data_IF_828258766037
#
_entry.id   IF_828258766037
#
_cell.length_a   1.000
_cell.length_b   1.000
_cell.length_c   1.000
_cell.angle_alpha   90.00
_cell.angle_beta   90.00
_cell.angle_gamma   90.00
#
_symmetry.space_group_name_H-M   'P 1'
#
loop_
_entity.id
_entity.type
_entity.pdbx_description
1 polymer ?
#
# COMPACT_ATOMS: atom_id res chain seq x y z
N UNK A 1 -20.92 13.51 1.24
CA UNK A 1 -20.31 12.83 0.27
C UNK A 1 -20.33 11.29 0.01
N UNK A 2 -20.20 11.13 -0.80
CA UNK A 2 -20.01 9.44 -1.43
C UNK A 2 -18.77 8.96 -1.02
N UNK A 3 -19.06 7.40 -0.63
CA UNK A 3 -18.14 6.21 -0.65
C UNK A 3 -16.49 6.64 -1.48
N UNK A 4 -16.78 6.94 -2.11
CA UNK A 4 -15.96 7.46 -3.20
C UNK A 4 -15.26 8.25 -2.92
N UNK A 5 -15.94 9.64 -2.92
CA UNK A 5 -15.18 10.97 -2.06
C UNK A 5 -14.14 10.29 -1.07
N UNK A 6 -15.22 9.66 -0.35
CA UNK A 6 -14.53 9.41 1.58
C UNK A 6 -13.09 8.92 0.88
N UNK A 7 -13.05 7.59 0.13
CA UNK A 7 -11.86 6.73 -0.06
C UNK A 7 -10.72 7.96 -0.86
N UNK A 8 -10.92 8.60 -1.77
CA UNK A 8 -10.17 9.37 -2.18
C UNK A 8 -9.77 10.42 -1.14
N UNK A 9 -10.39 11.25 -0.22
CA UNK A 9 -10.08 12.16 0.54
C UNK A 9 -9.12 11.41 1.40
N UNK A 10 -9.23 10.20 1.55
CA UNK A 10 -8.55 8.94 3.06
C UNK A 10 -7.27 9.00 1.62
N UNK A 11 -7.38 8.53 1.34
CA UNK A 11 -6.17 8.63 0.12
C UNK A 11 -5.07 9.72 -0.25
N UNK A 12 -5.86 10.83 -0.02
CA UNK A 12 -4.83 11.89 0.03
C UNK A 12 -4.61 12.71 1.10
N UNK A 13 -4.85 12.00 2.77
CA UNK A 13 -4.36 12.28 3.79
C UNK A 13 -2.40 11.57 3.88
N UNK A 14 -2.87 10.07 3.33
CA UNK A 14 -2.23 8.91 2.87
C UNK A 14 -0.92 9.80 2.07
N UNK A 15 -1.31 9.95 0.79
CA UNK A 15 -0.46 10.79 -0.32
C UNK A 15 -0.09 12.07 0.35
N UNK A 16 -0.03 12.53 1.29
CA UNK A 16 0.36 13.75 1.87
C UNK A 16 1.53 13.45 2.30
N UNK A 17 1.37 12.31 3.34
CA UNK A 17 2.05 11.79 4.28
C UNK A 17 3.44 11.10 3.65
N UNK A 18 3.37 10.46 2.73
CA UNK A 18 3.86 9.73 1.93
C UNK A 18 5.03 10.95 1.09
N UNK A 19 4.46 11.99 0.73
CA UNK A 19 4.91 13.30 -0.12
C UNK A 19 6.05 13.97 1.05
N UNK A 20 5.69 13.94 2.56
CA UNK A 20 6.40 14.94 3.85
C UNK A 20 7.60 14.03 3.73
N UNK A 21 8.61 14.81 4.76
CA UNK A 21 9.45 13.67 5.05
C UNK A 21 9.09 13.04 6.41
N UNK A 22 9.80 11.89 6.49
CA UNK A 22 9.06 10.82 7.52
C UNK A 22 9.36 11.21 8.61
N UNK A 23 8.86 10.95 9.84
CA UNK A 23 8.91 10.78 11.46
C UNK A 23 10.02 10.69 11.45
N UNK A 24 10.70 11.26 12.73
CA UNK A 24 11.88 10.59 13.28
C UNK A 24 12.21 9.09 13.98
N UNK A 25 10.34 8.44 14.36
CA UNK A 25 10.98 7.33 14.71
C UNK A 25 10.56 6.32 13.49
N UNK A 26 10.05 6.87 12.46
CA UNK A 26 10.17 5.72 11.24
C UNK A 26 11.69 5.82 11.04
N UNK A 27 12.29 6.96 10.32
CA UNK A 27 13.19 7.17 10.33
C UNK A 27 14.24 6.21 10.55
N UNK A 28 13.79 6.44 12.18
CA UNK A 28 15.82 4.95 13.19
C UNK A 28 15.37 4.01 12.81
N UNK A 29 14.16 3.39 13.02
CA UNK A 29 13.83 2.33 12.34
C UNK A 29 13.98 1.71 10.77
N UNK A 30 13.80 2.58 9.62
CA UNK A 30 14.14 1.88 8.84
C UNK A 30 15.51 2.60 8.87
N UNK A 31 16.49 3.30 9.19
CA UNK A 31 17.74 3.81 9.24
C UNK A 31 19.08 3.06 9.57
N UNK A 32 18.38 2.92 11.17
CA UNK A 32 19.39 2.30 12.15
C UNK A 32 19.22 0.88 12.72
N UNK A 33 17.84 0.25 12.58
CA UNK A 33 17.32 -0.58 13.25
C UNK A 33 17.58 -1.69 12.51
N UNK A 34 17.52 -1.66 11.16
CA UNK A 34 17.58 -2.60 10.02
C UNK A 34 18.43 -2.51 9.40
N UNK A 35 19.49 -3.84 9.01
CA UNK A 35 20.51 -3.35 8.47
C UNK A 35 20.68 -4.21 7.21
N UNK A 36 20.94 -2.85 6.29
CA UNK A 36 20.84 -2.88 5.18
C UNK A 36 21.88 -3.11 4.11
N UNK A 37 22.53 -4.76 4.17
CA UNK A 37 23.50 -4.90 3.57
C UNK A 37 23.82 -5.30 1.68
N UNK A 38 24.22 -4.56 1.63
CA UNK A 38 24.28 -5.16 -0.06
C UNK A 38 24.53 -6.21 -0.68
N UNK A 39 23.64 -7.00 -1.03
CA UNK A 39 23.68 -7.71 -1.79
C UNK A 39 24.19 -8.08 -3.30
N UNK A 40 24.48 -6.72 -3.53
CA UNK A 40 24.62 -6.22 -4.76
C UNK A 40 25.76 -5.19 -5.00
N UNK A 41 26.87 -5.42 -5.07
CA UNK A 41 28.16 -4.23 -5.06
C UNK A 41 27.58 -2.78 -5.68
N UNK A 42 28.30 -1.75 -5.22
CA UNK A 42 28.30 -0.21 -5.84
C UNK A 42 27.53 -0.21 -7.19
N UNK A 43 25.98 0.51 -6.97
CA UNK A 43 26.00 0.99 -8.68
C UNK A 43 26.77 1.65 -9.04
N UNK A 44 26.84 1.35 -10.35
CA UNK A 44 27.62 2.65 -10.88
C UNK A 44 27.65 4.11 -10.87
N UNK A 45 26.45 4.22 -10.40
CA UNK A 45 26.21 5.73 -9.82
C UNK A 45 26.75 6.34 -8.60
N UNK A 46 27.35 5.46 -7.26
CA UNK A 46 27.55 5.56 -6.08
C UNK A 46 27.00 5.61 -5.46
N UNK A 47 26.03 5.25 -5.59
CA UNK A 47 25.04 5.09 -4.29
C UNK A 47 24.86 3.49 -3.64
N UNK A 48 24.66 3.29 -2.36
CA UNK A 48 24.67 2.36 -1.64
C UNK A 48 23.09 1.35 -1.72
N UNK A 49 23.00 0.21 -0.98
CA UNK A 49 21.70 -0.04 -0.45
C UNK A 49 21.31 0.84 0.74
N UNK A 50 21.91 1.28 1.48
CA UNK A 50 21.89 2.31 2.38
C UNK A 50 20.83 3.71 1.84
N UNK A 51 20.08 3.43 0.64
CA UNK A 51 19.07 4.65 1.11
C UNK A 51 18.07 3.94 -0.04
N UNK A 52 18.06 3.20 -0.67
CA UNK A 52 16.55 2.53 -1.40
C UNK A 52 15.75 1.70 -0.40
N UNK A 53 16.78 0.79 0.14
CA UNK A 53 15.99 0.06 1.40
C UNK A 53 15.76 0.86 2.90
N UNK A 54 16.07 1.42 3.07
CA UNK A 54 15.32 2.94 4.25
C UNK A 54 14.04 3.55 3.78
N UNK A 55 14.01 4.09 2.34
CA UNK A 55 13.03 4.79 1.79
C UNK A 55 11.92 4.24 1.47
N UNK A 56 11.97 2.63 1.48
CA UNK A 56 10.73 1.78 0.73
C UNK A 56 10.40 1.11 2.37
N UNK A 57 10.89 1.07 3.40
CA UNK A 57 10.73 1.33 4.67
C UNK A 57 10.07 2.07 5.56
N UNK A 58 10.95 3.11 4.71
CA UNK A 58 9.68 4.32 5.60
C UNK A 58 8.44 4.39 5.03
N UNK A 59 8.22 4.26 3.52
CA UNK A 59 7.05 4.45 2.94
C UNK A 59 5.93 3.08 3.49
N UNK A 60 6.24 2.10 3.74
CA UNK A 60 5.98 1.22 4.19
C UNK A 60 4.90 1.36 5.79
N UNK A 61 6.47 1.73 6.76
CA UNK A 61 6.05 2.04 8.03
C UNK A 61 4.68 3.18 7.87
N UNK A 62 4.96 4.60 7.18
CA UNK A 62 3.50 5.73 7.24
C UNK A 62 2.51 4.91 6.68
N UNK A 63 2.65 3.92 5.44
CA UNK A 63 1.07 3.41 5.57
C UNK A 63 0.56 2.31 6.57
N UNK A 64 1.43 1.21 7.48
CA UNK A 64 1.40 0.28 8.58
C UNK A 64 0.60 1.71 9.52
N UNK A 65 1.22 2.63 9.65
CA UNK A 65 1.09 3.73 10.65
C UNK A 65 -0.54 4.11 10.46
N UNK A 66 -0.55 4.68 9.87
CA UNK A 66 -1.70 5.03 8.46
C UNK A 66 -2.86 4.24 8.57
N UNK A 67 -2.94 3.03 8.63
CA UNK A 67 -3.67 1.84 8.41
C UNK A 67 -4.57 1.39 9.97
N UNK A 68 -3.28 1.90 11.46
CA UNK A 68 -3.53 1.63 12.51
C UNK A 68 -3.71 3.27 13.22
N UNK A 69 -4.43 4.27 12.19
CA UNK A 69 -5.03 5.46 12.70
C UNK A 69 -3.72 5.91 13.70
N UNK A 70 -2.95 5.92 13.58
CA UNK A 70 -1.60 6.97 14.08
C UNK A 70 -1.16 7.80 13.14
N UNK A 71 -0.66 8.73 13.61
CA UNK A 71 -0.16 9.61 12.57
C UNK A 71 0.95 10.49 13.53
N UNK A 72 2.04 10.31 12.73
CA UNK A 72 3.59 10.71 13.09
C UNK A 72 3.94 11.92 12.62
N UNK A 73 4.14 13.19 12.58
CA UNK A 73 5.00 14.19 12.02
C UNK A 73 6.20 14.68 12.46
N UNK A 74 7.41 14.82 11.81
CA UNK A 74 8.33 15.33 12.41
C UNK A 74 8.22 17.14 13.06
N UNK A 75 8.56 17.49 13.66
CA UNK A 75 8.51 18.19 14.65
C UNK A 75 8.82 19.66 13.73
N UNK A 76 10.42 19.44 13.44
CA UNK A 76 10.87 20.42 11.36
C UNK A 76 11.78 19.61 11.12
N UNK A 77 11.78 20.10 9.66
CA UNK A 77 12.78 19.57 8.69
C UNK A 77 14.30 19.07 9.51
N UNK A 78 14.72 17.59 9.41
CA UNK A 78 15.90 16.96 9.49
C UNK A 78 16.42 17.37 11.30
N UNK A 79 15.27 17.58 11.96
CA UNK A 79 15.77 17.15 13.35
C UNK A 79 14.70 15.84 14.14
N UNK A 80 15.11 15.58 15.07
CA UNK A 80 15.81 14.10 15.59
C UNK A 80 14.30 14.38 17.08
N UNK A 81 13.38 14.88 16.43
CA UNK A 81 11.97 14.85 17.31
C UNK A 81 10.98 14.84 16.47
N UNK A 82 9.90 14.43 16.99
CA UNK A 82 8.47 14.38 16.58
C UNK A 82 7.71 15.22 17.37
N UNK A 83 6.77 15.33 16.51
CA UNK A 83 5.35 16.11 17.37
C UNK A 83 4.38 14.94 17.96
N UNK A 84 3.53 15.31 18.96
CA UNK A 84 2.64 14.61 19.22
C UNK A 84 1.81 13.50 18.78
N UNK A 85 1.93 12.35 18.86
CA UNK A 85 0.64 11.56 18.24
C UNK A 85 -0.07 11.57 17.50
N UNK A 86 -0.73 12.10 16.45
CA UNK A 86 -2.02 12.60 16.17
C UNK A 86 -2.75 10.78 15.91
N UNK A 87 -4.46 10.64 16.88
CA UNK A 87 -4.41 9.00 17.28
C UNK A 87 -6.07 9.81 16.62
N UNK A 88 -6.33 8.68 15.74
CA UNK A 88 -7.22 8.86 15.36
C UNK A 88 -8.61 7.34 15.57
N UNK A 89 -9.51 7.61 16.28
CA UNK A 89 -10.07 6.20 16.95
C UNK A 89 -10.94 5.96 15.35
N UNK A 90 -10.64 4.56 15.24
CA UNK A 90 -11.33 3.92 13.91
C UNK A 90 -12.67 2.99 14.65
N UNK A 91 -13.26 4.19 13.99
CA UNK A 91 -15.05 3.15 13.72
C UNK A 91 -14.47 2.23 13.13
N UNK A 92 -15.82 1.25 12.96
CA UNK A 92 -15.47 0.19 11.39
C UNK A 92 -15.83 1.03 10.50
N UNK A 93 -16.31 2.46 9.76
CA UNK A 93 -15.87 2.55 8.62
C UNK A 93 -14.50 3.25 7.96
N UNK A 94 -14.49 3.90 9.61
CA UNK A 94 -13.30 4.63 9.11
C UNK A 94 -11.93 3.39 9.01
N UNK A 95 -12.26 2.07 9.78
CA UNK A 95 -10.78 1.14 9.58
C UNK A 95 -11.34 0.44 8.15
N UNK A 96 -12.51 0.63 8.24
CA UNK A 96 -12.63 0.24 6.47
C UNK A 96 -12.02 0.88 5.53
N UNK A 97 -12.06 2.44 5.11
CA UNK A 97 -11.50 3.20 4.82
C UNK A 97 -10.27 2.91 4.27
N UNK A 98 -9.42 3.16 5.87
CA UNK A 98 -8.26 2.82 6.03
C UNK A 98 -7.44 1.85 5.50
N UNK A 99 -8.00 0.40 5.59
CA UNK A 99 -7.81 -0.60 5.15
C UNK A 99 -7.80 -0.55 3.87
N UNK A 100 -8.47 -0.84 2.98
CA UNK A 100 -8.63 -0.43 1.87
C UNK A 100 -7.76 0.42 1.08
N UNK A 101 -7.62 1.74 1.53
CA UNK A 101 -6.81 2.56 0.84
C UNK A 101 -5.53 2.41 1.03
N UNK A 102 -5.15 1.76 2.27
CA UNK A 102 -3.57 1.57 2.87
C UNK A 102 -3.49 0.47 1.37
N UNK A 103 -4.39 -0.94 1.52
CA UNK A 103 -4.17 -1.87 0.89
C UNK A 103 -3.87 -1.59 -0.74
N UNK A 104 -4.97 -0.96 -1.64
CA UNK A 104 -4.49 -0.54 -2.44
C UNK A 104 -3.27 0.48 -2.93
N UNK A 105 -3.04 1.64 -2.52
CA UNK A 105 -1.97 2.38 -2.56
C UNK A 105 -0.31 1.67 -2.22
N UNK A 106 -0.59 0.86 -1.18
CA UNK A 106 0.96 0.14 -1.46
C UNK A 106 0.98 -1.09 -2.54
N UNK A 107 0.09 -1.06 -3.13
CA UNK A 107 0.13 -2.05 -4.72
C UNK A 107 0.26 -1.01 -5.50
N UNK A 108 -0.59 -0.17 -5.38
CA UNK A 108 -0.04 0.62 -7.08
C UNK A 108 1.08 1.75 -6.64
N UNK A 109 1.44 2.14 -5.81
CA UNK A 109 2.83 3.41 -5.02
C UNK A 109 4.15 2.32 -5.31
N UNK A 110 4.07 0.88 -4.37
CA UNK A 110 5.03 0.38 -4.21
C UNK A 110 5.43 -0.94 -4.86
N UNK A 111 4.40 -1.33 -5.74
CA UNK A 111 4.11 -3.03 -6.03
C UNK A 111 5.27 -3.21 -7.07
N UNK A 112 5.74 -2.73 -7.67
CA UNK A 112 6.25 -2.65 -8.97
C UNK A 112 8.29 -2.12 -8.46
N UNK A 113 8.25 -2.15 -7.20
CA UNK A 113 9.46 -2.32 -7.06
C UNK A 113 10.71 -3.46 -6.84
N UNK A 114 11.30 -3.44 -7.22
CA UNK A 114 12.69 -4.57 -7.22
C UNK A 114 12.55 -5.43 -5.86
N UNK A 115 13.10 -4.36 -5.27
CA UNK A 115 12.96 -4.91 -3.60
C UNK A 115 12.07 -5.07 -2.89
N UNK A 116 11.09 -4.92 -2.92
CA UNK A 116 9.79 -4.83 -1.68
C UNK A 116 10.00 -5.69 -1.35
N UNK A 117 9.84 -7.32 -1.70
CA UNK A 117 10.02 -8.12 -0.80
C UNK A 117 10.37 -7.99 -0.06
N UNK A 118 12.00 -8.00 0.10
CA UNK A 118 13.03 -8.03 0.90
C UNK A 118 13.73 -7.17 2.04
N UNK A 119 12.50 -5.95 1.76
CA UNK A 119 12.36 -4.72 2.81
C UNK A 119 10.97 -5.30 3.66
N UNK A 120 9.84 -5.67 2.94
CA UNK A 120 9.28 -6.27 3.78
C UNK A 120 9.58 -7.52 4.92
N UNK A 121 10.01 -8.18 4.18
CA UNK A 121 10.65 -9.66 4.65
C UNK A 121 11.56 -9.07 5.92
N UNK A 122 12.62 -7.93 6.09
CA UNK A 122 13.31 -7.21 6.74
C UNK A 122 12.75 -6.22 8.43
N UNK A 123 11.26 -5.97 7.58
CA UNK A 123 10.65 -4.79 8.31
C UNK A 123 10.09 -6.08 9.37
N UNK A 124 9.44 -7.18 8.90
CA UNK A 124 8.78 -8.26 9.28
C UNK A 124 9.46 -8.56 10.63
N UNK A 125 11.01 -9.23 10.19
CA UNK A 125 11.92 -9.53 10.94
C UNK A 125 12.67 -9.16 11.56
N UNK A 126 13.34 -7.72 11.44
CA UNK A 126 14.43 -6.86 12.45
C UNK A 126 13.16 -6.13 12.98
N UNK A 127 12.37 -5.52 12.59
CA UNK A 127 12.00 -4.44 13.23
C UNK A 127 10.45 -4.24 14.09
N UNK A 128 9.64 -5.71 12.98
CA UNK A 128 8.26 -5.54 13.01
C UNK A 128 7.50 -5.58 14.63
N UNK A 129 8.19 -6.46 15.32
CA UNK A 129 7.52 -6.23 16.87
C UNK A 129 7.90 -4.64 17.60
N UNK A 130 9.28 -4.74 17.47
CA UNK A 130 9.36 -3.20 17.59
C UNK A 130 8.24 -1.76 17.33
N UNK A 131 8.05 -2.17 15.95
CA UNK A 131 6.79 -1.16 15.52
C UNK A 131 6.05 -1.44 16.48
N UNK A 132 5.11 -2.85 16.59
CA UNK A 132 3.94 -2.92 16.81
C UNK A 132 4.01 -2.43 18.71
N UNK A 133 4.81 -2.28 19.08
CA UNK A 133 5.04 -2.28 20.72
C UNK A 133 4.97 -0.55 20.74
N UNK A 134 5.64 -0.06 19.15
CA UNK A 134 5.63 1.57 19.23
C UNK A 134 4.24 1.97 19.24
N UNK A 135 3.46 1.55 18.01
CA UNK A 135 2.21 2.05 17.72
C UNK A 135 1.30 0.97 19.22
N UNK A 136 1.16 0.21 19.69
CA UNK A 136 0.34 0.25 21.00
C UNK A 136 0.66 0.93 22.21
N UNK A 137 2.26 1.50 22.36
CA UNK A 137 2.23 2.54 23.14
C UNK A 137 1.43 3.80 22.34
N UNK A 138 1.56 4.58 21.06
CA UNK A 138 0.71 5.53 21.08
C UNK A 138 -0.84 5.29 21.49
N UNK A 139 -1.16 3.93 20.89
CA UNK A 139 -2.76 3.70 21.00
C UNK A 139 -3.59 4.15 22.75
N UNK A 140 -2.24 4.31 23.15
CA UNK A 140 -2.26 3.52 24.65
C UNK A 140 -2.19 5.20 25.87
N UNK A 141 -1.39 6.11 24.67
CA UNK A 141 -1.23 7.27 25.79
C UNK A 141 -2.09 8.34 25.61
N UNK A 142 -3.17 8.05 25.48
CA UNK A 142 -4.31 9.35 25.05
C UNK A 142 -5.54 9.04 26.29
N UNK A 143 -6.46 9.95 26.40
CA UNK A 143 -7.56 9.71 27.62
C UNK A 143 -8.34 8.25 27.24
N UNK A 144 -8.38 8.02 25.77
CA UNK A 144 -8.83 6.34 25.68
C UNK A 144 -7.77 5.66 24.95
N UNK A 145 -7.94 4.37 25.87
CA UNK A 145 -7.27 3.28 25.06
C UNK A 145 -7.39 2.54 24.58
N UNK A 146 -7.14 2.86 23.23
CA UNK A 146 -6.96 2.41 21.54
C UNK A 146 -6.77 0.93 20.91
N UNK A 147 -5.96 0.50 22.16
CA UNK A 147 -4.91 -0.49 21.73
C UNK A 147 -5.84 -1.61 20.92
N UNK A 148 -6.78 -1.97 20.83
CA UNK A 148 -8.01 -2.90 20.02
C UNK A 148 -7.80 -2.67 18.55
N UNK A 149 -7.49 -1.44 17.83
CA UNK A 149 -6.98 -1.21 16.74
C UNK A 149 -5.42 -1.26 16.50
N UNK A 150 -4.89 -1.87 16.73
CA UNK A 150 -3.67 -2.59 16.58
C UNK A 150 -3.91 -3.61 15.32
N UNK A 151 -3.02 -3.56 14.35
CA UNK A 151 -3.83 -4.61 13.40
C UNK A 151 -5.00 -4.81 13.02
N UNK A 152 -5.91 -3.92 12.76
CA UNK A 152 -7.30 -3.96 12.88
C UNK A 152 -8.07 -4.04 11.52
N UNK A 153 -7.14 -3.76 10.43
CA UNK A 153 -6.74 -4.39 9.03
C UNK A 153 -7.08 -5.59 8.56
N UNK A 154 -6.08 -6.73 9.93
CA UNK A 154 -5.98 -8.06 9.32
C UNK A 154 -7.45 -8.77 9.25
N UNK A 155 -7.52 -9.64 8.37
CA UNK A 155 -8.71 -10.39 7.72
C UNK A 155 -9.73 -9.45 7.63
N UNK A 156 -9.31 -8.11 6.97
CA UNK A 156 -10.98 -7.35 6.78
C UNK A 156 -10.63 -6.74 5.33
N UNK A 157 -9.70 -7.18 4.52
CA UNK A 157 -9.62 -7.17 3.48
C UNK A 157 -9.71 -8.47 2.34
N UNK A 158 -11.49 -8.75 2.02
CA UNK A 158 -11.66 -9.83 1.08
C UNK A 158 -11.29 -9.11 -0.07
N UNK A 159 -11.55 -10.24 -1.16
CA UNK A 159 -11.47 -10.20 -2.71
C UNK A 159 -12.53 -8.81 -3.18
N UNK A 160 -13.98 -9.53 -2.78
CA UNK A 160 -14.89 -8.25 -3.02
C UNK A 160 -14.68 -7.07 -2.71
N UNK A 161 -13.95 -6.73 -1.28
CA UNK A 161 -13.30 -5.46 -0.94
C UNK A 161 -12.36 -4.84 -1.67
N UNK A 162 -11.28 -5.50 -1.92
CA UNK A 162 -9.91 -5.87 -2.82
C UNK A 162 -10.88 -4.75 -3.97
N UNK A 163 -11.44 -5.86 -4.69
CA UNK A 163 -12.14 -5.38 -6.00
C UNK A 163 -12.95 -3.94 -6.06
N UNK A 164 -13.39 -3.93 -5.06
CA UNK A 164 -14.28 -2.61 -4.62
C UNK A 164 -13.32 -1.57 -4.52
N UNK A 165 -12.20 -1.47 -3.81
CA UNK A 165 -11.55 -0.40 -3.43
C UNK A 165 -10.60 -0.11 -4.77
N UNK A 166 -10.27 -0.86 -5.74
CA UNK A 166 -9.85 -0.58 -6.89
C UNK A 166 -10.33 -0.52 -7.91
N UNK A 167 -11.63 -0.75 -8.11
CA UNK A 167 -12.66 0.35 -9.18
C UNK A 167 -12.74 1.41 -8.63
N UNK A 168 -12.77 1.94 -7.57
CA UNK A 168 -12.83 3.23 -7.19
C UNK A 168 -11.70 4.17 -6.92
N UNK A 169 -10.73 3.51 -6.56
CA UNK A 169 -8.93 4.10 -6.80
C UNK A 169 -7.88 4.21 -7.54
N UNK A 170 -8.36 2.90 -8.57
CA UNK A 170 -6.98 2.52 -9.05
C UNK A 170 -6.30 3.91 -9.85
N UNK A 171 -7.31 4.10 -11.09
CA UNK A 171 -7.49 5.08 -11.84
C UNK A 171 -6.81 6.37 -11.68
N UNK A 172 -7.15 6.97 -10.21
CA UNK A 172 -6.95 7.83 -9.44
C UNK A 172 -5.47 7.96 -8.63
N UNK A 173 -5.68 6.75 -8.12
CA UNK A 173 -3.38 6.45 -7.79
C UNK A 173 -2.93 6.07 -8.61
N UNK A 174 -2.87 5.53 -9.68
CA UNK A 174 -1.98 5.44 -10.22
C UNK A 174 -1.92 6.49 -11.24
N UNK A 175 -2.68 7.14 -11.45
CA UNK A 175 -2.64 8.58 -12.30
C UNK A 175 -1.56 9.75 -11.60
N UNK A 176 -2.15 9.61 -10.03
CA UNK A 176 -1.28 10.77 -9.16
C UNK A 176 0.21 10.30 -8.83
N UNK A 177 0.32 8.77 -8.66
CA UNK A 177 1.65 8.14 -8.83
C UNK A 177 2.58 8.43 -10.01
N UNK A 178 1.78 7.99 -11.47
CA UNK A 178 2.26 8.50 -12.48
C UNK A 178 3.01 10.20 -12.36
N UNK A 179 2.27 10.94 -12.02
CA UNK A 179 2.69 12.26 -11.95
C UNK A 179 3.77 12.78 -11.01
N UNK A 180 3.50 11.79 -9.64
CA UNK A 180 4.61 12.28 -8.65
C UNK A 180 6.26 11.59 -9.07
N UNK A 181 6.06 10.16 -9.72
CA UNK A 181 7.16 9.90 -10.62
C UNK A 181 7.70 10.06 -11.87
N UNK A 182 7.06 11.34 -12.43
CA UNK A 182 6.99 11.91 -13.66
C UNK A 182 8.15 13.08 -13.28
N UNK A 183 7.99 14.10 -12.30
CA UNK A 183 8.65 15.00 -11.39
C UNK A 183 10.03 14.54 -11.08
N UNK A 184 10.75 12.91 -11.56
CA UNK A 184 11.95 12.83 -10.99
C UNK A 184 12.53 13.29 -9.66
N UNK A 185 13.62 13.83 -9.82
CA UNK A 185 14.49 14.47 -9.02
C UNK A 185 14.00 16.08 -7.88
N UNK A 186 13.04 16.34 -8.70
CA UNK A 186 12.01 17.28 -8.24
C UNK A 186 10.52 16.82 -7.57
N UNK A 187 10.61 15.78 -7.50
CA UNK A 187 9.34 14.97 -7.02
C UNK A 187 9.65 14.53 -5.43
N UNK A 188 8.76 14.24 -5.02
CA UNK A 188 8.39 13.54 -3.60
C UNK A 188 9.71 12.46 -3.27
N UNK A 189 10.61 12.41 -2.07
CA UNK A 189 11.82 11.00 -2.00
C UNK A 189 11.50 10.28 -2.24
N UNK A 190 10.36 9.51 -1.93
CA UNK A 190 9.60 8.21 -1.53
C UNK A 190 9.15 8.34 -2.68
N UNK A 191 8.67 8.90 -3.91
CA UNK A 191 8.26 8.85 -4.85
C UNK A 191 9.24 8.73 -6.24
N UNK A 192 8.85 10.29 -7.22
CA UNK A 192 9.83 10.80 -7.71
C UNK A 192 11.78 10.14 -7.81
N UNK A 193 12.30 10.48 -6.51
CA UNK A 193 13.52 10.86 -6.43
C UNK A 193 14.01 9.19 -6.60
N UNK A 194 13.03 8.82 -5.64
CA UNK A 194 13.43 7.26 -5.54
C UNK A 194 13.29 6.53 -6.41
N UNK A 195 12.47 6.75 -7.83
CA UNK A 195 11.65 5.98 -8.85
C UNK A 195 13.29 6.38 -9.82
N UNK A 196 13.07 8.22 -10.24
CA UNK A 196 14.10 8.02 -11.03
C UNK A 196 15.48 7.98 -10.48
N UNK A 197 15.68 8.26 -9.43
CA UNK A 197 17.77 7.96 -8.78
C UNK A 197 17.72 6.91 -8.37
N UNK A 198 16.81 5.95 -8.09
CA UNK A 198 17.17 4.11 -7.35
C UNK A 198 16.65 3.38 -7.95
N UNK A 199 15.12 3.03 -8.06
CA UNK A 199 14.37 2.21 -8.83
C UNK A 199 15.27 1.97 -10.20
N UNK A 200 14.97 3.02 -11.43
CA UNK A 200 15.24 2.75 -12.48
C UNK A 200 16.66 2.24 -12.61
N UNK A 201 18.07 3.12 -11.73
CA UNK A 201 19.49 2.18 -11.86
C UNK A 201 19.39 0.89 -11.30
N UNK A 202 19.04 0.28 -10.60
CA UNK A 202 18.65 -0.85 -9.84
C UNK A 202 17.70 -2.50 -10.22
N UNK A 203 16.60 -1.07 -10.52
CA UNK A 203 15.85 -2.41 -11.07
C UNK A 203 15.38 -2.92 -12.82
N UNK A 204 15.73 -2.21 -13.34
CA UNK A 204 15.82 -1.80 -14.82
C UNK A 204 17.50 -2.78 -14.88
N UNK A 205 17.56 -4.05 -15.87
CA UNK A 205 18.86 -4.52 -15.97
C UNK A 205 19.42 -3.84 -17.77
N UNK A 206 20.36 -3.26 -17.74
CA UNK A 206 20.73 -3.17 -19.19
C UNK A 206 20.89 -1.68 -19.44
N UNK A 207 20.10 -1.83 -21.04
CA UNK A 207 19.69 -0.27 -21.21
C UNK A 207 18.35 0.23 -20.38
N UNK A 208 17.74 1.24 -20.43
CA UNK A 208 16.56 2.00 -19.60
C UNK A 208 16.04 2.43 -21.01
N UNK A 209 15.70 1.43 -21.77
CA UNK A 209 14.17 1.82 -22.86
C UNK A 209 12.76 1.40 -22.00
N UNK A 210 11.86 2.37 -22.61
CA UNK A 210 10.76 2.13 -22.00
C UNK A 210 10.12 0.73 -21.94
N UNK A 211 10.58 -0.46 -22.86
CA UNK A 211 10.41 -1.52 -22.72
C UNK A 211 10.70 -2.17 -21.53
N UNK A 212 11.97 -1.76 -21.55
CA UNK A 212 13.02 -2.84 -19.98
C UNK A 212 12.56 -1.97 -19.21
N UNK A 213 12.06 -0.79 -18.95
CA UNK A 213 11.14 -0.21 -17.84
C UNK A 213 9.88 -1.08 -17.37
N UNK A 214 9.46 -1.45 -18.51
CA UNK A 214 7.84 -2.13 -18.18
C UNK A 214 7.93 -3.65 -17.92
N UNK A 215 9.13 -3.98 -18.31
CA UNK A 215 9.50 -5.66 -18.05
C UNK A 215 9.55 -5.55 -16.82
N UNK A 216 10.27 -4.38 -16.16
CA UNK A 216 11.51 -4.29 -15.03
C UNK A 216 9.97 -4.63 -13.90
N UNK A 217 9.04 -3.62 -14.75
CA UNK A 217 7.73 -3.30 -13.13
C UNK A 217 7.13 -4.57 -13.11
N UNK A 218 6.27 -4.85 -14.29
CA UNK A 218 5.57 -6.39 -14.52
C UNK A 218 6.54 -7.86 -13.74
N UNK A 219 7.47 -7.56 -13.72
CA UNK A 219 8.37 -8.55 -13.52
C UNK A 219 8.27 -8.81 -11.94
N UNK A 220 8.41 -7.27 -11.38
CA UNK A 220 8.33 -7.17 -9.91
C UNK A 220 7.17 -7.05 -9.15
N UNK A 221 5.89 -6.52 -9.70
CA UNK A 221 5.09 -6.91 -9.47
C UNK A 221 4.78 -8.44 -9.08
N UNK A 222 4.75 -8.95 -10.04
CA UNK A 222 4.46 -10.28 -10.00
C UNK A 222 5.56 -10.97 -9.00
N UNK A 223 6.64 -10.46 -8.57
CA UNK A 223 7.38 -10.99 -7.56
C UNK A 223 7.00 -10.76 -6.20
N UNK A 224 6.59 -9.73 -6.30
CA UNK A 224 6.04 -8.53 -4.93
C UNK A 224 4.79 -9.39 -4.04
N UNK A 225 3.81 -9.79 -5.05
CA UNK A 225 2.10 -10.05 -5.09
C UNK A 225 1.71 -10.63 -3.71
N UNK A 226 2.60 -11.60 -3.06
CA UNK A 226 2.42 -12.36 -2.12
C UNK A 226 2.36 -11.39 -0.99
N UNK A 227 3.82 -10.90 -0.80
CA UNK A 227 3.94 -10.02 0.22
C UNK A 227 3.46 -9.03 -0.02
N UNK A 228 2.96 -8.50 -0.95
CA UNK A 228 1.78 -7.10 -0.95
C UNK A 228 0.82 -7.64 0.11
N UNK A 229 0.06 -8.91 -0.43
CA UNK A 229 -1.19 -9.25 0.13
C UNK A 229 -0.85 -9.70 1.92
N UNK A 230 0.40 -10.59 2.29
CA UNK A 230 0.92 -10.91 3.45
C UNK A 230 0.85 -9.48 4.15
N UNK A 231 1.50 -8.31 3.79
CA UNK A 231 1.81 -7.00 4.50
C UNK A 231 0.76 -6.52 4.83
N UNK A 232 -0.32 -6.56 3.83
CA UNK A 232 -1.90 -5.69 4.15
C UNK A 232 -2.60 -6.50 5.32
N UNK A 233 -2.26 -7.38 5.97
CA UNK A 233 -3.18 -8.51 6.46
C UNK A 233 -4.50 -9.31 6.11
N UNK A 234 -3.85 -9.29 4.54
CA UNK A 234 -4.82 -10.09 3.85
C UNK A 234 -4.87 -11.58 3.73
N UNK A 235 -5.59 -12.70 4.24
CA UNK A 235 -5.53 -14.62 3.89
C UNK A 235 -5.46 -14.45 2.71
N UNK A 236 -4.80 -15.77 2.22
CA UNK A 236 -5.07 -16.66 1.08
C UNK A 236 -6.47 -16.67 1.18
N UNK A 237 -7.28 -16.82 0.30
CA UNK A 237 -7.91 -17.34 0.00
C UNK A 237 -8.34 -18.78 -0.40
N UNK A 238 -9.05 -19.18 0.57
CA UNK A 238 -9.02 -20.72 0.59
C UNK A 238 -9.96 -21.53 0.10
N UNK A 239 -10.84 -20.65 -1.16
CA UNK A 239 -11.84 -21.58 -2.29
C UNK A 239 -10.51 -21.25 -3.29
N UNK A 240 -9.59 -21.37 -3.51
CA UNK A 240 -8.12 -20.97 -4.42
C UNK A 240 -8.41 -22.55 -5.32
N UNK A 241 -9.08 -23.66 -4.75
CA UNK A 241 -9.17 -25.41 -5.46
C UNK A 241 -10.37 -25.25 -6.35
N UNK A 242 -10.99 -23.97 -6.90
CA UNK A 242 -12.23 -24.27 -7.98
C UNK A 242 -11.29 -23.83 -9.01
N UNK A 243 -11.40 -24.85 -10.05
CA UNK A 243 -10.86 -24.70 -11.38
C UNK A 243 -11.47 -22.69 -12.12
N UNK A 244 -10.22 -22.04 -12.64
CA UNK A 244 -10.80 -21.05 -13.13
C UNK A 244 -10.73 -19.77 -12.12
N UNK A 245 -10.52 -19.49 -10.84
CA UNK A 245 -10.59 -18.55 -9.45
C UNK A 245 -9.14 -18.04 -9.75
N UNK A 246 -9.05 -16.37 -10.13
CA UNK A 246 -8.03 -15.81 -9.90
C UNK A 246 -7.42 -15.54 -8.76
N UNK A 247 -6.10 -15.86 -7.91
CA UNK A 247 -5.97 -15.30 -6.51
C UNK A 247 -6.18 -14.21 -6.30
N UNK A 248 -6.47 -13.55 -4.84
CA UNK A 248 -6.59 -12.30 -4.91
C UNK A 248 -4.93 -11.33 -4.25
N UNK A 249 -3.96 -11.86 -4.92
CA UNK A 249 -2.75 -11.64 -4.63
C UNK A 249 -2.80 -11.13 -6.19
N UNK A 250 -3.41 -12.04 -7.58
CA UNK A 250 -2.82 -11.42 -8.52
C UNK A 250 -3.70 -10.01 -9.15
N UNK A 251 -4.99 -9.80 -8.20
CA UNK A 251 -5.61 -9.43 -8.54
C UNK A 251 -5.07 -7.28 -7.64
N UNK A 252 -4.79 -7.94 -6.53
CA UNK A 252 -3.76 -6.45 -6.07
C UNK A 252 -2.41 -6.09 -6.69
N UNK A 253 -1.79 -6.72 -7.22
CA UNK A 253 -0.87 -6.80 -7.93
C UNK A 253 -1.02 -6.42 -9.72
N UNK A 254 -2.63 -6.25 -9.59
CA UNK A 254 -2.98 -6.10 -11.26
C UNK A 254 -2.98 -4.58 -10.94
N UNK A 255 -1.95 -3.69 -11.26
CA UNK A 255 -1.42 -1.85 -11.66
C UNK A 255 -1.76 -1.93 -13.14
N UNK A 256 -2.30 -2.19 -14.31
CA UNK A 256 -2.45 -2.62 -15.24
C UNK A 256 -4.47 -1.82 -15.84
N UNK A 257 -4.72 -2.61 -14.50
CA UNK A 257 -6.25 -2.40 -14.29
C UNK A 257 -7.13 -3.77 -14.78
N UNK A 258 -6.27 -4.94 -15.46
CA UNK A 258 -7.09 -6.20 -15.98
C UNK A 258 -7.98 -6.52 -15.27
N UNK A 259 -8.37 -7.17 -13.86
CA UNK A 259 -9.45 -7.18 -13.20
C UNK A 259 -10.19 -5.99 -12.69
N UNK A 260 -10.01 -5.17 -13.33
CA UNK A 260 -10.84 -3.78 -12.51
C UNK A 260 -11.83 -3.54 -13.27
N UNK A 261 -13.13 -3.51 -12.40
CA UNK A 261 -14.26 -3.65 -13.06
C UNK A 261 -14.52 -2.03 -12.91
N UNK A 262 -15.24 -1.25 -14.80
CA UNK A 262 -15.64 -0.22 -14.76
C UNK A 262 -16.53 0.31 -13.58
N UNK A 263 -16.41 1.84 -13.35
CA UNK A 263 -17.63 2.43 -12.00
C UNK A 263 -19.13 2.24 -12.67
N UNK A 264 -19.27 2.42 -13.38
CA UNK A 264 -20.58 2.55 -14.12
C UNK A 264 -21.32 0.96 -13.87
N UNK A 265 -20.78 -0.24 -14.25
CA UNK A 265 -20.83 -1.50 -13.90
C UNK A 265 -20.44 -1.99 -12.56
N UNK A 266 -19.36 -1.50 -11.76
CA UNK A 266 -20.15 -1.75 -10.31
C UNK A 266 -21.00 -1.14 -9.67
N UNK A 267 -21.83 0.20 -10.31
CA UNK A 267 -22.79 0.83 -9.81
C UNK A 267 -23.93 -0.19 -9.87
N UNK A 268 -24.35 -1.01 -11.12
CA UNK A 268 -25.25 -1.89 -11.26
C UNK A 268 -25.12 -3.01 -10.50
N UNK A 269 -23.85 -3.48 -10.20
CA UNK A 269 -23.68 -4.62 -9.54
C UNK A 269 -23.73 -4.49 -7.80
N UNK A 270 -23.55 -3.29 -8.17
CA UNK A 270 -24.11 -3.16 -6.08
C UNK A 270 -25.52 -2.87 -6.28
N UNK A 271 -26.15 -2.25 -6.85
CA UNK A 271 -27.56 -1.47 -6.99
C UNK A 271 -28.46 -2.87 -7.03
N UNK A 272 -28.16 -4.19 -8.06
CA UNK A 272 -28.73 -4.87 -8.08
C UNK A 272 -28.22 -6.59 -6.74
N UNK A 273 -27.03 -5.74 -5.78
CA UNK A 273 -26.84 -6.68 -4.97
C UNK A 273 -27.43 -6.16 -3.63
N UNK A 274 -28.03 -5.18 -3.71
CA UNK A 274 -28.92 -4.36 -2.63
C UNK A 274 -30.59 -5.40 -2.11
N UNK A 275 -30.22 -6.21 -1.09
CA UNK A 275 -31.78 -6.48 -0.82
C UNK A 275 -32.53 -5.59 -0.53
N UNK A 276 -33.96 -5.51 -0.47
CA UNK A 276 -35.09 -4.84 -0.32
C UNK A 276 -34.96 -4.02 1.35
N UNK A 277 -34.25 -4.23 2.62
CA UNK A 277 -34.35 -3.63 3.24
C UNK A 277 -32.65 -2.43 3.65
N UNK A 278 -31.99 -2.37 2.39
CA UNK A 278 -30.50 -1.89 1.85
C UNK A 278 -29.16 -2.28 2.45
N UNK A 279 -29.52 -3.84 2.94
CA UNK A 279 -28.50 -4.36 3.44
C UNK A 279 -28.04 -4.80 2.19
N UNK A 280 -26.17 -4.93 1.69
CA UNK A 280 -25.47 -5.75 0.61
C UNK A 280 -25.83 -7.49 0.92
N UNK A 281 -26.33 -8.23 -0.10
CA UNK A 281 -26.01 -9.38 -0.40
C UNK A 281 -24.65 -9.55 -1.00
N UNK A 282 -23.50 -9.31 0.27
CA UNK A 282 -22.33 -10.31 -0.21
C UNK A 282 -21.91 -11.28 -0.78
N UNK A 283 -22.22 -12.25 -0.78
CA UNK A 283 -22.19 -13.21 -1.96
C UNK A 283 -23.20 -13.45 -3.18
N UNK A 284 -24.05 -12.26 -3.52
CA UNK A 284 -24.39 -12.08 -4.63
C UNK A 284 -23.26 -11.26 -5.33
N UNK A 285 -23.17 -10.16 -4.64
CA UNK A 285 -22.08 -9.55 -4.96
C UNK A 285 -20.30 -9.67 -5.13
N UNK A 286 -20.27 -10.97 -4.68
CA UNK A 286 -19.32 -11.39 -4.78
C UNK A 286 -19.26 -12.05 -5.98
N UNK A 287 -20.12 -12.91 -6.35
CA UNK A 287 -20.78 -13.58 -7.69
C UNK A 287 -20.79 -13.10 -8.92
N UNK A 288 -21.47 -11.30 -8.22
CA UNK A 288 -21.79 -10.97 -10.02
C UNK A 288 -20.15 -9.76 -10.20
N UNK A 289 -19.64 -9.35 -9.15
CA UNK A 289 -17.99 -8.63 -9.20
C UNK A 289 -17.20 -10.09 -10.43
N UNK A 290 -17.62 -10.88 -9.74
CA UNK A 290 -16.75 -12.11 -10.08
C UNK A 290 -16.96 -12.15 -11.65
N UNK A 291 -18.42 -12.37 -12.23
CA UNK A 291 -19.48 -12.54 -13.63
C UNK A 291 -18.76 -10.95 -14.12
N UNK A 292 -18.80 -10.23 -13.73
CA UNK A 292 -18.84 -8.58 -14.37
C UNK A 292 -17.32 -8.61 -14.92
N UNK A 293 -16.27 -9.55 -14.23
CA UNK A 293 -14.65 -9.97 -14.13
C UNK A 293 -14.20 -11.04 -15.23
N UNK A 294 -15.15 -12.12 -15.41
CA UNK A 294 -15.14 -13.27 -16.30
C UNK A 294 -15.57 -12.68 -17.57
N UNK A 295 -16.19 -11.60 -17.56
CA UNK A 295 -16.46 -10.81 -18.87
C UNK A 295 -15.49 -10.33 -19.75
N UNK A 296 -14.44 -9.78 -18.81
CA UNK A 296 -13.22 -9.54 -19.38
C UNK A 296 -11.64 -10.17 -19.41
N UNK A 297 -12.13 -11.48 -18.51
CA UNK A 297 -10.97 -12.72 -18.83
C UNK A 297 -11.44 -13.20 -20.75
#
# INVERSE_FOLDING_TARGET
>A
ATLKDDLWEKFQELGQRLIEQESWEINRFCADAVKWTDRGGKSKAGWTWGEYGPTLCGALLEIKYFMNGVELRRKYEGWTEDKAAEITELTPDEAYRRCIVGTVALAELYGDHCQLMEVIEKVKTDIGGTVDAKLKNHLNSGTKKLEEQLNKCEGKIDLPALMFGKALLHGKIKQWTKEEREKGNGGAWKLGQQWEGKWKPRCVRGKRTPVQIEEARKRSLQNNKESLMKFSGMKEDVNGERPGSVPIADILADTDGKFTIEEEKLGSVLQSSLQGNGKIDVSSLTKKIKDATEEKL
#
